data_IF_367823016458
#
_entry.id   IF_367823016458
#
_cell.length_a   1.000
_cell.length_b   1.000
_cell.length_c   1.000
_cell.angle_alpha   90.00
_cell.angle_beta   90.00
_cell.angle_gamma   90.00
#
_symmetry.space_group_name_H-M   'P 1'
#
loop_
_entity.id
_entity.type
_entity.pdbx_description
1 polymer ?
#
# COMPACT_ATOMS: atom_id res chain seq x y z
N UNK A 1 -15.24 -23.78 -35.01
CA UNK A 1 -13.76 -23.79 -33.78
C UNK A 1 -14.60 -22.96 -32.88
N UNK A 2 -15.56 -22.85 -31.50
CA UNK A 2 -16.37 -22.11 -30.69
C UNK A 2 -15.49 -22.16 -29.40
N UNK A 3 -14.94 -21.20 -29.43
CA UNK A 3 -14.37 -20.56 -27.94
C UNK A 3 -13.10 -19.54 -27.80
N UNK A 4 -13.72 -18.43 -28.15
CA UNK A 4 -13.36 -16.73 -26.78
C UNK A 4 -14.35 -16.39 -26.42
N UNK A 5 -15.63 -17.46 -25.34
CA UNK A 5 -16.07 -16.31 -24.57
C UNK A 5 -15.37 -15.18 -23.89
N UNK A 6 -15.61 -14.03 -23.74
CA UNK A 6 -15.35 -13.25 -22.91
C UNK A 6 -15.29 -13.58 -21.22
N UNK A 7 -14.00 -14.58 -21.09
CA UNK A 7 -14.10 -14.80 -19.96
C UNK A 7 -14.04 -13.65 -18.74
N UNK A 8 -15.40 -13.27 -17.87
CA UNK A 8 -15.65 -12.81 -17.15
C UNK A 8 -14.71 -12.36 -16.65
N UNK A 9 -14.15 -11.73 -15.46
CA UNK A 9 -12.93 -11.24 -14.67
C UNK A 9 -13.21 -12.63 -13.22
N UNK A 10 -12.41 -12.86 -13.32
CA UNK A 10 -12.91 -14.00 -12.35
C UNK A 10 -13.33 -13.60 -10.93
N UNK A 11 -13.95 -14.23 -10.12
CA UNK A 11 -14.36 -13.64 -9.14
C UNK A 11 -13.16 -12.98 -7.90
N UNK A 12 -11.99 -13.42 -7.70
CA UNK A 12 -10.88 -13.20 -7.74
C UNK A 12 -10.33 -11.31 -7.62
N UNK A 13 -10.71 -11.46 -9.10
CA UNK A 13 -10.19 -9.91 -9.84
C UNK A 13 -11.66 -8.95 -9.47
N UNK A 14 -12.70 -9.49 -9.41
CA UNK A 14 -13.82 -8.95 -9.03
C UNK A 14 -13.37 -8.44 -7.43
N UNK A 15 -13.03 -8.85 -6.66
CA UNK A 15 -12.85 -9.72 -5.07
C UNK A 15 -11.67 -8.10 -4.61
N UNK A 16 -10.55 -8.21 -5.94
CA UNK A 16 -9.45 -7.41 -5.40
C UNK A 16 -9.55 -5.90 -5.72
N UNK A 17 -10.41 -5.76 -6.72
CA UNK A 17 -11.07 -4.28 -6.85
C UNK A 17 -11.82 -3.56 -5.79
N UNK A 18 -12.29 -4.64 -4.90
CA UNK A 18 -12.84 -3.59 -3.62
C UNK A 18 -12.31 -3.59 -2.76
N UNK A 19 -11.11 -4.76 -2.26
CA UNK A 19 -10.17 -4.86 -1.18
C UNK A 19 -8.81 -4.47 -1.71
N UNK A 20 -8.80 -3.65 -2.94
CA UNK A 20 -7.38 -3.44 -3.03
C UNK A 20 -5.97 -3.94 -3.25
N UNK A 21 -6.93 -5.78 -2.53
CA UNK A 21 -5.59 -6.57 -2.85
C UNK A 21 -4.44 -6.85 -4.21
N UNK A 22 -4.50 -6.69 -5.02
CA UNK A 22 -4.14 -6.45 -6.25
C UNK A 22 -3.10 -5.22 -6.53
N UNK A 23 -3.40 -4.10 -5.99
CA UNK A 23 -2.41 -3.12 -5.41
C UNK A 23 -1.20 -3.23 -4.69
N UNK A 24 -2.02 -4.17 -3.16
CA UNK A 24 -1.35 -4.89 -2.52
C UNK A 24 -0.01 -6.29 -3.01
N UNK A 25 -0.69 -6.85 -3.92
CA UNK A 25 0.32 -7.80 -4.29
C UNK A 25 1.29 -7.12 -5.29
N UNK A 26 1.00 -6.17 -6.15
CA UNK A 26 1.96 -5.38 -7.27
C UNK A 26 2.98 -4.79 -6.21
N UNK A 27 2.46 -4.26 -5.65
CA UNK A 27 3.71 -3.60 -4.68
C UNK A 27 4.67 -4.37 -3.73
N UNK A 28 3.99 -5.91 -3.54
CA UNK A 28 4.15 -6.63 -2.42
C UNK A 28 5.71 -7.27 -3.74
N UNK A 29 5.25 -7.57 -4.49
CA UNK A 29 5.94 -8.48 -5.77
C UNK A 29 6.77 -8.02 -6.33
N UNK A 30 7.28 -6.63 -6.21
CA UNK A 30 8.19 -6.14 -6.43
C UNK A 30 7.90 -5.34 -8.16
N UNK A 31 6.72 -5.37 -8.62
CA UNK A 31 6.27 -4.63 -9.48
C UNK A 31 6.31 -2.95 -9.61
N UNK A 32 6.35 -2.57 -8.94
CA UNK A 32 6.92 -1.06 -8.97
C UNK A 32 8.14 -0.70 -8.95
N UNK A 33 9.29 -1.49 -8.98
CA UNK A 33 11.02 -1.75 -9.46
C UNK A 33 10.55 -1.59 -10.92
N UNK A 34 11.17 -0.02 -11.58
CA UNK A 34 11.00 -0.22 -13.11
C UNK A 34 11.94 -1.32 -13.94
N UNK A 35 12.39 -2.04 -13.16
CA UNK A 35 13.88 -3.08 -13.66
C UNK A 35 13.47 -4.06 -13.37
N UNK A 36 11.88 -4.56 -13.14
CA UNK A 36 11.46 -6.01 -12.33
C UNK A 36 11.14 -6.21 -14.13
N UNK A 37 11.28 -7.38 -13.94
CA UNK A 37 10.61 -8.51 -15.04
C UNK A 37 9.17 -7.89 -15.23
N UNK A 38 8.18 -8.16 -14.26
CA UNK A 38 6.86 -7.09 -15.32
C UNK A 38 6.87 -6.32 -15.58
N UNK A 39 7.17 -5.47 -15.16
CA UNK A 39 7.13 -3.98 -15.52
C UNK A 39 7.78 -3.69 -16.72
N UNK A 40 9.34 -4.52 -17.08
CA UNK A 40 9.65 -4.32 -18.33
C UNK A 40 8.93 -4.95 -19.22
N UNK A 41 8.06 -6.00 -18.98
CA UNK A 41 7.40 -6.75 -19.42
C UNK A 41 6.24 -5.90 -20.55
N UNK A 42 5.23 -4.86 -19.13
CA UNK A 42 4.63 -3.93 -19.16
C UNK A 42 4.75 -3.06 -20.12
N UNK A 43 5.61 -2.41 -19.90
CA UNK A 43 6.54 -1.41 -21.08
C UNK A 43 6.64 -1.84 -22.07
N UNK A 44 7.14 -3.29 -22.57
CA UNK A 44 7.19 -4.05 -24.12
C UNK A 44 5.61 -3.70 -24.53
N UNK A 45 4.82 -4.48 -23.70
CA UNK A 45 3.33 -4.67 -24.16
C UNK A 45 2.55 -3.51 -24.45
N UNK A 46 3.22 -2.13 -24.04
CA UNK A 46 2.33 -0.98 -23.76
C UNK A 46 2.98 -0.09 -25.46
N UNK A 47 4.73 -0.32 -25.74
CA UNK A 47 5.42 0.18 -26.66
C UNK A 47 5.75 1.31 -25.86
N UNK A 48 6.89 2.47 -26.52
CA UNK A 48 7.22 3.07 -26.28
C UNK A 48 6.46 4.53 -26.10
N UNK A 49 5.47 4.44 -27.23
CA UNK A 49 4.79 5.74 -28.03
C UNK A 49 3.71 6.01 -26.78
N UNK A 50 2.94 4.95 -26.72
CA UNK A 50 1.97 4.93 -25.38
C UNK A 50 2.61 5.13 -23.91
N UNK A 51 3.39 4.32 -23.68
CA UNK A 51 4.45 4.60 -22.66
C UNK A 51 4.45 5.96 -22.14
N UNK A 52 5.29 6.39 -23.29
CA UNK A 52 5.54 8.34 -23.06
C UNK A 52 4.89 8.84 -22.74
N UNK A 53 3.66 8.80 -23.54
CA UNK A 53 1.78 9.27 -23.46
C UNK A 53 1.42 9.38 -21.67
N UNK A 54 1.24 7.78 -21.50
CA UNK A 54 1.17 7.82 -19.92
C UNK A 54 1.87 8.11 -19.11
N UNK A 55 3.49 8.42 -19.26
CA UNK A 55 4.61 9.11 -18.49
C UNK A 55 4.06 10.88 -18.12
N UNK A 56 3.66 11.26 -19.85
CA UNK A 56 3.38 12.95 -19.74
C UNK A 56 1.73 12.75 -19.11
N UNK A 57 0.98 12.15 -19.30
CA UNK A 57 -0.43 12.15 -18.85
C UNK A 57 -0.35 12.26 -17.03
N UNK A 58 0.17 11.83 -16.30
CA UNK A 58 0.61 11.40 -15.24
C UNK A 58 1.92 12.10 -14.27
N UNK A 59 2.42 12.83 -15.73
CA UNK A 59 3.49 13.80 -14.69
C UNK A 59 3.20 14.82 -13.23
N UNK A 60 2.90 14.40 -12.57
CA UNK A 60 2.36 15.87 -11.66
C UNK A 60 3.18 16.00 -10.32
N UNK A 61 4.38 16.74 -10.62
CA UNK A 61 5.99 17.04 -9.80
C UNK A 61 4.74 17.52 -8.46
N UNK A 62 4.07 18.37 -8.40
CA UNK A 62 3.17 18.95 -7.34
C UNK A 62 2.37 17.98 -6.60
N UNK A 63 2.14 16.73 -7.06
CA UNK A 63 1.07 15.63 -6.52
C UNK A 63 1.90 14.98 -5.46
N UNK A 64 3.10 14.48 -6.21
CA UNK A 64 4.11 13.87 -6.18
C UNK A 64 4.62 14.31 -5.07
N UNK A 65 5.32 15.74 -4.73
CA UNK A 65 5.51 16.94 -3.47
C UNK A 65 4.79 16.56 -2.47
N UNK A 66 3.32 17.07 -2.65
CA UNK A 66 3.02 16.93 -1.24
C UNK A 66 2.30 15.71 -1.12
N UNK A 67 1.84 14.67 -1.58
CA UNK A 67 2.28 13.18 -1.50
C UNK A 67 3.26 13.12 -1.00
N UNK A 68 4.28 13.12 -1.04
CA UNK A 68 5.88 12.70 -0.54
C UNK A 68 5.49 13.67 0.87
N UNK A 69 5.15 15.00 1.32
CA UNK A 69 5.53 15.30 2.62
C UNK A 69 4.14 14.99 3.44
N UNK A 70 2.90 14.36 2.95
CA UNK A 70 1.94 13.92 3.81
C UNK A 70 2.20 12.52 4.18
N UNK A 71 3.67 11.65 3.24
CA UNK A 71 3.83 10.41 3.70
C UNK A 71 4.68 10.35 4.90
N UNK A 72 5.86 11.73 5.28
CA UNK A 72 6.77 11.86 5.53
C UNK A 72 5.88 12.40 7.32
N UNK A 73 4.76 13.11 7.14
CA UNK A 73 4.12 13.50 8.42
C UNK A 73 3.03 12.33 8.51
N UNK A 74 2.86 11.49 7.89
CA UNK A 74 1.71 10.27 8.15
C UNK A 74 3.09 9.44 9.48
N UNK A 75 4.15 9.23 8.68
CA UNK A 75 5.53 8.46 9.10
C UNK A 75 5.53 8.79 10.90
N UNK A 76 5.72 9.81 10.66
CA UNK A 76 6.24 10.58 12.03
C UNK A 76 5.49 10.71 13.04
N UNK A 77 3.81 10.67 12.75
CA UNK A 77 2.58 10.42 13.50
C UNK A 77 2.93 8.72 14.05
N UNK A 78 2.97 7.74 13.44
CA UNK A 78 3.09 6.55 13.37
C UNK A 78 4.28 6.41 14.55
N UNK A 79 5.68 6.88 14.26
CA UNK A 79 7.04 6.93 15.21
C UNK A 79 6.72 7.04 16.48
N UNK A 80 5.44 8.58 16.38
CA UNK A 80 4.99 9.21 17.82
C UNK A 80 4.40 7.96 18.50
N UNK A 81 3.17 7.03 17.27
CA UNK A 81 2.36 6.05 18.00
C UNK A 81 2.84 5.10 18.78
N UNK A 82 3.73 4.15 17.91
CA UNK A 82 4.59 3.55 18.12
C UNK A 82 6.14 3.40 19.86
N UNK A 83 6.14 4.76 19.92
CA UNK A 83 6.97 5.00 20.86
C UNK A 83 6.26 5.00 22.51
N UNK A 84 4.83 5.43 22.36
CA UNK A 84 4.01 5.68 23.53
C UNK A 84 3.57 3.91 22.96
N UNK A 85 3.43 2.99 22.68
CA UNK A 85 3.19 1.41 22.50
C UNK A 85 4.25 1.28 23.39
N UNK A 86 5.83 1.31 22.68
CA UNK A 86 6.74 0.53 23.19
C UNK A 86 6.63 0.93 25.00
N UNK A 87 6.50 2.14 25.37
CA UNK A 87 6.18 3.30 26.52
C UNK A 87 5.39 2.03 27.27
N UNK A 88 4.21 2.05 26.86
CA UNK A 88 3.44 1.09 27.54
C UNK A 88 3.62 -0.50 27.94
N UNK A 89 4.45 -1.08 27.00
CA UNK A 89 4.56 -2.28 26.76
C UNK A 89 5.96 -2.56 28.02
N UNK A 90 6.89 -1.34 28.30
CA UNK A 90 7.83 -1.49 29.11
C UNK A 90 7.05 -1.80 30.60
N UNK A 91 6.15 -0.85 30.92
CA UNK A 91 5.40 -0.53 32.13
C UNK A 91 4.52 -1.89 32.34
N UNK A 92 3.66 -2.61 31.21
CA UNK A 92 3.83 -4.24 31.24
C UNK A 92 4.15 -5.06 31.73
N UNK A 93 5.73 -5.00 31.10
CA UNK A 93 6.61 -6.32 31.55
C UNK A 93 7.48 -6.05 32.64
N UNK A 94 7.34 -4.76 33.61
CA UNK A 94 7.72 -4.55 34.65
C UNK A 94 6.57 -4.71 35.56
N UNK A 95 5.30 -5.00 34.94
CA UNK A 95 4.48 -5.38 36.10
C UNK A 95 3.88 -4.42 36.81
N UNK A 96 3.91 -3.13 36.39
CA UNK A 96 3.21 -1.93 36.28
C UNK A 96 1.70 -1.21 36.24
N UNK A 97 1.54 -2.42 35.07
CA UNK A 97 0.50 -2.08 33.89
C UNK A 97 -0.27 -3.33 33.83
N UNK A 98 -1.41 -3.62 33.82
CA UNK A 98 -1.84 -4.87 33.51
C UNK A 98 -2.23 -4.88 32.09
N UNK A 99 -2.14 -6.27 31.53
CA UNK A 99 -2.39 -6.71 29.80
C UNK A 99 -3.80 -5.99 29.30
N UNK A 100 -4.90 -6.17 30.01
CA UNK A 100 -6.38 -5.91 30.27
C UNK A 100 -5.93 -4.54 29.95
N UNK A 101 -5.24 -3.54 30.93
CA UNK A 101 -5.19 -1.92 31.17
C UNK A 101 -4.26 -1.38 29.56
N UNK A 102 -3.51 -2.31 29.04
CA UNK A 102 -2.78 -1.84 27.93
C UNK A 102 -3.71 -1.72 26.94
N UNK A 103 -4.44 -2.94 26.65
CA UNK A 103 -5.57 -3.16 25.36
C UNK A 103 -6.46 -2.40 26.06
N UNK A 104 -6.97 -2.16 26.56
CA UNK A 104 -7.82 -1.03 26.60
C UNK A 104 -7.70 0.63 26.99
N UNK A 105 -6.19 0.73 26.86
CA UNK A 105 -5.49 1.99 26.34
C UNK A 105 -5.19 2.42 25.01
N UNK A 106 -5.61 1.39 24.46
CA UNK A 106 -5.13 1.27 22.87
C UNK A 106 -6.00 0.94 21.90
N UNK A 107 -7.23 0.25 22.68
CA UNK A 107 -8.61 0.11 21.27
C UNK A 107 -8.84 1.47 20.94
N UNK A 108 -9.03 2.67 21.99
CA UNK A 108 -9.56 3.62 21.64
C UNK A 108 -9.04 4.54 20.15
N UNK A 109 -7.86 4.06 19.74
CA UNK A 109 -6.97 4.22 18.26
C UNK A 109 -7.06 4.24 17.02
N UNK A 110 -8.40 3.47 16.90
CA UNK A 110 -8.57 2.90 15.69
C UNK A 110 -10.18 3.44 15.29
N UNK A 111 -11.03 4.11 15.67
CA UNK A 111 -12.23 5.07 15.15
C UNK A 111 -11.90 6.13 14.48
#
# INVERSE_FOLDING_TARGET
MQGHEVRGLTSLVKWSQASGVWLHMLLSSGFNDEHSFPFTQLRAHLGATEWARRGMEFDNPKELEEFGAQKVKEMDMYEEALEEIEKNKALVDAGNMTKEMFIAHHEQCHL
#
